data_IF_348373889889
#
_entry.id   IF_348373889889
#
_cell.length_a   1.000
_cell.length_b   1.000
_cell.length_c   1.000
_cell.angle_alpha   90.00
_cell.angle_beta   90.00
_cell.angle_gamma   90.00
#
_symmetry.space_group_name_H-M   'P 1'
#
loop_
_entity.id
_entity.type
_entity.pdbx_description
1 polymer ?
#
# COMPACT_ATOMS: atom_id res chain seq x y z
N UNK A 1 -7.24 -22.05 -0.17
CA UNK A 1 -8.31 -20.96 -0.64
C UNK A 1 -7.76 -19.82 -1.16
N UNK A 2 -7.72 -19.28 -2.97
CA UNK A 2 -6.71 -18.21 -3.23
C UNK A 2 -8.11 -16.45 -2.94
N UNK A 3 -7.73 -15.77 -2.30
CA UNK A 3 -8.30 -14.89 -2.12
C UNK A 3 -8.21 -13.38 -3.07
N UNK A 4 -8.67 -12.36 -3.44
CA UNK A 4 -8.26 -11.85 -4.63
C UNK A 4 -8.82 -10.52 -3.99
N UNK A 5 -8.29 -9.10 -4.27
CA UNK A 5 -8.60 -7.94 -3.97
C UNK A 5 -9.89 -7.58 -4.61
N UNK A 6 -10.99 -7.17 -4.12
CA UNK A 6 -11.68 -6.17 -5.48
C UNK A 6 -12.74 -4.56 -4.19
N UNK A 7 -12.78 -4.39 -4.83
CA UNK A 7 -14.11 -3.07 -4.90
C UNK A 7 -15.42 -3.14 -4.95
N UNK A 8 -16.19 -3.02 -3.70
CA UNK A 8 -17.45 -3.22 -4.27
C UNK A 8 -17.77 -1.74 -4.01
N UNK A 9 -18.83 -1.39 -4.85
CA UNK A 9 -19.56 0.27 -4.86
C UNK A 9 -20.63 0.17 -4.26
N UNK A 10 -21.51 0.56 -3.41
CA UNK A 10 -23.27 0.41 -3.53
C UNK A 10 -23.78 1.49 -2.67
N UNK A 11 -24.83 0.97 -2.70
CA UNK A 11 -25.77 2.02 -1.35
C UNK A 11 -25.52 1.85 -0.15
N UNK A 12 -26.09 2.58 0.61
CA UNK A 12 -26.20 2.37 2.13
C UNK A 12 -27.28 1.74 2.48
N UNK A 13 -28.29 1.43 1.95
CA UNK A 13 -29.11 0.72 2.43
C UNK A 13 -29.48 -0.69 2.90
N UNK A 14 -28.06 -1.31 1.45
CA UNK A 14 -28.07 -3.24 1.30
C UNK A 14 -26.94 -3.12 1.22
N UNK A 15 -25.82 -2.32 1.31
CA UNK A 15 -24.48 -3.16 1.34
C UNK A 15 -24.35 -4.08 2.71
N UNK A 16 -25.00 -3.94 3.75
CA UNK A 16 -24.81 -5.24 4.54
C UNK A 16 -24.72 -6.60 4.18
N UNK A 17 -25.84 -6.79 3.13
CA UNK A 17 -26.25 -7.91 2.90
C UNK A 17 -24.95 -8.49 1.93
N UNK A 18 -23.88 -7.57 1.28
CA UNK A 18 -23.16 -7.66 0.69
C UNK A 18 -22.01 -7.78 1.67
N UNK A 19 -21.96 -7.25 2.67
CA UNK A 19 -20.66 -7.85 3.91
C UNK A 19 -20.83 -9.36 4.29
N UNK A 20 -22.54 -9.50 4.56
CA UNK A 20 -22.81 -11.20 5.56
C UNK A 20 -22.55 -12.00 3.89
N UNK A 21 -22.51 -11.88 2.78
CA UNK A 21 -22.29 -12.60 1.64
C UNK A 21 -20.53 -12.74 1.58
N UNK A 22 -19.94 -11.53 1.70
CA UNK A 22 -18.59 -11.44 1.47
C UNK A 22 -17.87 -12.25 2.78
N UNK A 23 -18.40 -12.43 3.91
CA UNK A 23 -17.77 -13.02 5.41
C UNK A 23 -18.69 -14.63 5.33
N UNK A 24 -19.64 -14.80 4.51
CA UNK A 24 -19.39 -16.10 4.63
C UNK A 24 -19.52 -17.17 3.52
N UNK A 25 -18.97 -16.28 2.56
CA UNK A 25 -17.83 -17.00 1.62
C UNK A 25 -16.78 -17.33 2.10
N UNK A 26 -16.13 -16.58 3.27
CA UNK A 26 -15.02 -16.42 3.96
C UNK A 26 -13.73 -15.51 3.63
N UNK A 27 -14.37 -14.42 2.65
CA UNK A 27 -13.92 -13.05 2.34
C UNK A 27 -13.66 -12.31 3.62
N UNK A 28 -13.05 -11.34 3.18
CA UNK A 28 -12.51 -10.53 4.55
C UNK A 28 -12.69 -8.85 4.17
N UNK A 29 -13.36 -7.84 5.34
CA UNK A 29 -13.64 -6.73 4.81
C UNK A 29 -12.29 -5.66 5.52
N UNK A 30 -11.45 -5.33 4.29
CA UNK A 30 -10.14 -4.66 4.58
C UNK A 30 -10.50 -3.34 5.29
N UNK A 31 -11.78 -2.38 4.60
CA UNK A 31 -11.90 -0.94 4.74
C UNK A 31 -13.59 -1.05 3.87
N UNK A 32 -14.34 -0.12 5.09
CA UNK A 32 -15.49 0.30 4.90
C UNK A 32 -15.62 1.82 5.01
N UNK A 33 -15.69 2.61 3.74
CA UNK A 33 -16.04 4.42 3.18
C UNK A 33 -17.48 4.03 2.90
N UNK A 34 -17.87 5.31 3.97
CA UNK A 34 -18.60 5.68 3.77
C UNK A 34 -19.15 7.65 2.97
N UNK A 35 -19.90 7.35 2.06
CA UNK A 35 -19.10 8.58 1.30
C UNK A 35 -20.87 9.02 0.99
N UNK A 36 -21.34 9.90 1.71
CA UNK A 36 -23.06 10.65 1.24
C UNK A 36 -23.85 9.22 0.90
N UNK A 37 -24.07 9.05 0.25
CA UNK A 37 -25.40 7.91 0.48
C UNK A 37 -24.69 6.64 -0.35
N UNK A 38 -23.33 6.75 -0.87
CA UNK A 38 -22.61 5.55 -1.04
C UNK A 38 -21.77 4.96 -0.18
N UNK A 39 -21.56 3.77 -0.50
CA UNK A 39 -20.62 2.90 0.32
C UNK A 39 -19.42 2.20 -0.56
N UNK A 40 -18.19 2.18 -0.34
CA UNK A 40 -16.93 1.60 -1.01
C UNK A 40 -16.71 0.78 0.01
N UNK A 41 -16.99 -0.54 0.03
CA UNK A 41 -15.81 -1.61 0.60
C UNK A 41 -14.95 -2.14 -0.82
N UNK A 42 -13.42 -2.21 0.37
CA UNK A 42 -12.47 -2.81 -0.17
C UNK A 42 -11.85 -4.24 0.66
N UNK A 43 -12.45 -5.00 -0.26
CA UNK A 43 -12.23 -6.77 0.24
C UNK A 43 -11.27 -7.74 -0.27
N UNK A 44 -10.91 -8.59 0.47
CA UNK A 44 -10.43 -10.02 0.21
C UNK A 44 -11.52 -10.88 -0.49
N UNK A 45 -11.77 -11.77 -1.11
CA UNK A 45 -12.93 -12.38 -1.50
C UNK A 45 -12.15 -13.69 -1.86
N UNK A 46 -13.22 -14.96 -2.27
CA UNK A 46 -12.40 -16.10 -2.73
C UNK A 46 -12.67 -15.67 -4.46
N UNK A 47 -11.14 -16.05 -5.02
CA UNK A 47 -11.48 -16.10 -6.77
C UNK A 47 -12.47 -16.80 -7.40
N UNK A 48 -12.91 -18.01 -6.90
CA UNK A 48 -13.94 -18.48 -6.93
C UNK A 48 -15.47 -18.03 -7.53
N UNK A 49 -15.58 -17.20 -6.19
CA UNK A 49 -17.39 -16.95 -5.68
C UNK A 49 -17.60 -15.50 -6.39
N UNK A 50 -16.62 -14.14 -7.16
CA UNK A 50 -16.36 -13.07 -7.44
C UNK A 50 -17.41 -12.50 -8.38
N UNK A 51 -17.71 -13.61 -9.21
CA UNK A 51 -19.52 -13.76 -10.47
C UNK A 51 -20.31 -14.06 -9.70
N UNK A 52 -20.51 -14.74 -8.18
CA UNK A 52 -21.63 -14.84 -7.29
C UNK A 52 -21.90 -13.43 -6.73
N UNK A 53 -21.10 -13.21 -6.33
CA UNK A 53 -20.78 -11.84 -5.77
C UNK A 53 -21.53 -10.34 -6.63
N UNK A 54 -21.03 -10.81 -7.55
CA UNK A 54 -21.40 -9.29 -8.80
C UNK A 54 -22.69 -9.83 -9.49
N UNK A 55 -23.32 -10.95 -9.46
CA UNK A 55 -25.00 -10.88 -9.60
C UNK A 55 -25.45 -10.91 -8.49
N UNK A 56 -25.18 -10.57 -7.59
CA UNK A 56 -26.08 -10.33 -6.27
C UNK A 56 -26.06 -8.54 -5.79
N UNK A 57 -24.71 -8.46 -5.90
CA UNK A 57 -24.66 -6.69 -6.13
C UNK A 57 -24.85 -5.92 -7.10
N UNK A 58 -25.42 -6.41 -8.51
CA UNK A 58 -26.41 -5.72 -9.52
C UNK A 58 -27.43 -5.81 -9.52
N UNK A 59 -28.62 -6.54 -8.50
CA UNK A 59 -29.81 -5.89 -8.38
C UNK A 59 -30.08 -4.83 -7.38
N UNK A 60 -29.19 -4.51 -6.51
CA UNK A 60 -28.64 -3.78 -5.59
C UNK A 60 -27.91 -2.17 -5.84
N UNK A 61 -27.55 -2.10 -7.10
CA UNK A 61 -27.07 -1.19 -8.13
C UNK A 61 -25.78 -0.77 -7.59
N UNK A 62 -25.34 -2.31 -7.10
CA UNK A 62 -23.39 -2.45 -6.39
C UNK A 62 -22.86 -2.63 -7.65
N UNK A 63 -21.64 -2.08 -7.82
CA UNK A 63 -20.98 -2.49 -9.08
C UNK A 63 -19.09 -3.16 -8.27
N UNK A 64 -19.21 -4.42 -8.39
CA UNK A 64 -17.91 -5.02 -8.03
C UNK A 64 -16.73 -4.90 -9.38
N UNK A 65 -15.43 -4.35 -8.63
CA UNK A 65 -14.50 -3.78 -9.63
C UNK A 65 -12.90 -4.58 -9.32
N UNK A 66 -12.17 -5.34 -9.88
CA UNK A 66 -11.00 -5.85 -9.83
C UNK A 66 -10.15 -4.40 -8.97
N UNK A 67 -9.18 -4.34 -7.87
CA UNK A 67 -8.66 -3.47 -7.22
C UNK A 67 -7.30 -4.10 -7.03
N UNK A 68 -6.47 -4.51 -7.80
CA UNK A 68 -5.05 -5.16 -7.56
C UNK A 68 -4.14 -4.70 -6.33
N UNK A 69 -4.36 -3.14 -5.62
CA UNK A 69 -3.56 -2.62 -4.80
C UNK A 69 -4.18 -2.74 -3.24
N UNK A 70 -5.82 -3.10 -2.78
CA UNK A 70 -6.49 -3.69 -2.19
C UNK A 70 -5.19 -4.63 -0.84
N UNK A 71 -5.01 -3.60 0.35
CA UNK A 71 -3.96 -4.93 0.93
C UNK A 71 -2.40 -4.29 0.91
N UNK A 72 -2.50 -3.39 0.33
CA UNK A 72 -0.70 -2.82 0.11
C UNK A 72 -0.92 -1.69 0.46
N UNK A 73 0.45 -1.43 1.27
CA UNK A 73 1.01 -0.28 2.02
C UNK A 73 2.01 0.47 0.76
N UNK A 74 2.10 1.59 0.30
CA UNK A 74 2.64 2.01 -0.94
C UNK A 74 4.08 2.83 -0.46
N UNK A 75 4.89 3.43 -0.09
CA UNK A 75 5.89 3.95 -0.37
C UNK A 75 6.13 5.18 -1.28
N UNK A 76 5.45 6.82 -1.21
CA UNK A 76 5.48 7.80 -2.58
C UNK A 76 6.70 8.14 -1.95
N UNK A 77 7.66 7.95 -2.61
CA UNK A 77 9.17 8.42 -2.13
C UNK A 77 9.27 9.89 -2.99
N UNK A 78 9.62 11.06 -2.56
CA UNK A 78 9.42 12.52 -2.93
C UNK A 78 11.04 13.23 -2.51
N UNK A 79 11.66 13.59 -3.28
CA UNK A 79 13.25 14.31 -2.64
C UNK A 79 12.51 15.23 -2.20
N UNK A 80 11.27 15.85 -2.05
CA UNK A 80 11.00 17.33 -1.16
C UNK A 80 9.19 17.50 -1.38
N UNK A 81 8.82 17.52 -0.20
CA UNK A 81 7.36 18.33 -0.01
C UNK A 81 7.08 19.93 -0.54
N UNK A 82 8.28 20.57 -0.19
CA UNK A 82 8.26 21.67 -0.47
C UNK A 82 7.23 22.29 -2.27
N UNK A 83 7.07 23.28 -1.61
CA UNK A 83 5.97 23.68 -3.43
C UNK A 83 6.94 24.20 -4.03
N UNK A 84 7.96 24.82 -4.02
CA UNK A 84 9.37 24.68 -4.97
C UNK A 84 9.72 23.90 -5.33
N UNK A 85 9.72 22.30 -5.17
CA UNK A 85 9.84 21.06 -5.73
C UNK A 85 9.01 20.61 -6.55
N UNK A 86 7.93 21.24 -6.56
CA UNK A 86 6.60 20.87 -7.06
C UNK A 86 6.08 19.52 -7.19
N UNK A 87 5.74 19.38 -5.82
CA UNK A 87 5.32 17.73 -5.36
C UNK A 87 4.22 17.09 -6.14
N UNK A 88 3.35 18.11 -6.68
CA UNK A 88 1.98 17.50 -7.65
C UNK A 88 2.23 16.01 -7.94
N UNK A 89 3.19 15.92 -9.09
CA UNK A 89 2.96 14.57 -9.66
C UNK A 89 3.32 13.17 -8.02
N UNK A 90 3.96 13.29 -7.45
CA UNK A 90 4.04 12.69 -6.25
C UNK A 90 2.74 12.52 -5.30
N UNK A 91 1.79 14.02 -5.14
CA UNK A 91 0.52 13.63 -4.84
C UNK A 91 -0.55 13.19 -5.52
N UNK A 92 -0.62 13.32 -6.71
CA UNK A 92 -1.31 13.03 -7.81
C UNK A 92 -1.43 11.06 -7.85
N UNK A 93 0.30 10.83 -7.70
CA UNK A 93 0.43 9.50 -8.06
C UNK A 93 -0.29 9.10 -6.39
N UNK A 94 0.10 9.59 -5.11
CA UNK A 94 -0.26 9.44 -3.87
C UNK A 94 -2.06 8.91 -4.07
N UNK A 95 -2.87 10.22 -4.54
CA UNK A 95 -4.15 10.25 -4.40
C UNK A 95 -4.77 9.04 -5.80
N UNK A 96 -3.45 8.69 -6.59
CA UNK A 96 -4.49 7.98 -7.90
C UNK A 96 -4.26 6.54 -7.22
N UNK A 97 -3.18 6.15 -6.66
CA UNK A 97 -2.98 4.35 -6.00
C UNK A 97 -4.03 4.49 -4.47
N UNK A 98 -4.40 5.54 -4.22
CA UNK A 98 -5.55 5.20 -3.45
C UNK A 98 -6.75 4.90 -3.90
N UNK A 99 -7.33 5.28 -4.83
CA UNK A 99 -8.22 5.25 -5.73
C UNK A 99 -8.54 3.92 -5.66
N UNK A 100 -7.17 3.48 -6.05
CA UNK A 100 -7.39 1.93 -6.63
C UNK A 100 -6.95 0.70 -5.91
N UNK A 101 -7.00 1.26 -3.72
CA UNK A 101 -7.12 0.45 -3.07
C UNK A 101 -5.83 0.52 -1.66
N UNK A 102 -4.84 1.07 -2.73
CA UNK A 102 -3.90 1.22 -1.93
C UNK A 102 -3.49 1.96 -0.68
N UNK A 103 -2.68 1.64 0.40
CA UNK A 103 -2.51 2.52 1.80
C UNK A 103 -0.95 3.55 1.04
N UNK A 104 -1.57 4.44 0.04
CA UNK A 104 -0.05 5.58 0.06
C UNK A 104 0.67 5.94 1.50
N UNK A 105 1.49 6.28 1.66
CA UNK A 105 2.44 7.09 2.83
C UNK A 105 3.48 7.67 2.00
N UNK A 106 3.20 9.10 1.75
CA UNK A 106 4.41 10.12 1.52
C UNK A 106 5.39 9.98 2.38
N UNK A 107 6.81 9.88 1.52
CA UNK A 107 8.10 9.99 2.38
C UNK A 107 8.98 10.95 1.82
N UNK A 108 9.19 11.85 2.40
CA UNK A 108 10.12 13.05 2.20
C UNK A 108 11.40 13.03 2.32
N UNK A 109 12.59 12.65 1.95
CA UNK A 109 13.91 12.50 2.04
C UNK A 109 14.29 13.94 2.51
N UNK A 110 14.85 13.93 3.52
CA UNK A 110 14.66 15.79 4.15
C UNK A 110 16.69 16.20 3.86
N UNK A 111 17.06 15.32 2.91
CA UNK A 111 18.70 15.65 2.46
C UNK A 111 18.98 16.05 1.00
N UNK A 112 19.47 17.03 0.57
CA UNK A 112 20.57 17.01 -0.86
C UNK A 112 19.61 18.32 -1.47
N UNK A 113 20.58 19.38 -0.89
CA UNK A 113 20.32 20.99 -1.71
C UNK A 113 21.22 20.66 -3.05
N UNK A 114 20.15 21.13 -4.41
CA UNK A 114 20.85 21.01 -5.46
C UNK A 114 20.82 19.81 -5.71
N UNK A 115 21.91 19.68 -7.19
CA UNK A 115 22.67 18.32 -7.84
C UNK A 115 23.47 17.76 -7.21
N UNK A 116 24.15 17.90 -5.75
CA UNK A 116 25.64 17.80 -5.35
C UNK A 116 25.59 16.72 -4.55
N UNK A 117 23.78 16.46 -3.66
CA UNK A 117 23.99 15.98 -2.56
C UNK A 117 22.74 15.13 -2.32
N UNK A 118 22.89 13.82 -2.44
CA UNK A 118 21.17 12.62 -1.51
C UNK A 118 21.83 12.03 -0.33
N UNK A 119 20.93 12.10 0.40
CA UNK A 119 21.35 11.65 1.45
C UNK A 119 19.69 11.27 1.99
N UNK A 120 19.88 9.80 2.17
CA UNK A 120 18.81 8.88 2.63
C UNK A 120 19.24 8.59 4.38
N UNK A 121 18.55 9.14 5.43
CA UNK A 121 18.74 8.97 7.29
C UNK A 121 18.59 7.31 6.92
N UNK A 122 18.59 6.98 8.29
CA UNK A 122 18.49 5.30 8.75
C UNK A 122 17.31 5.15 9.04
N UNK A 123 16.47 6.44 9.27
CA UNK A 123 15.11 6.23 9.84
C UNK A 123 14.13 6.58 8.60
N UNK A 124 14.61 7.15 7.69
CA UNK A 124 13.53 7.20 6.68
C UNK A 124 14.19 5.92 5.73
N UNK A 125 15.08 5.31 5.59
CA UNK A 125 15.51 4.08 5.53
C UNK A 125 14.65 3.06 5.88
N UNK A 126 14.32 2.98 7.26
CA UNK A 126 13.51 2.05 7.84
C UNK A 126 12.54 2.51 7.48
N UNK A 127 11.75 3.42 7.44
CA UNK A 127 10.56 4.07 7.29
C UNK A 127 10.23 3.45 5.63
N UNK A 128 10.85 3.61 5.07
CA UNK A 128 10.38 3.12 3.26
C UNK A 128 10.08 1.51 3.79
N UNK A 129 11.28 0.73 4.18
CA UNK A 129 11.31 -0.63 4.30
C UNK A 129 10.36 -1.12 5.19
N UNK A 130 9.16 -0.41 5.81
CA UNK A 130 8.23 -0.93 6.62
C UNK A 130 6.79 -1.00 5.40
N UNK A 131 6.56 -0.53 4.58
CA UNK A 131 5.66 -0.69 3.00
C UNK A 131 6.10 -2.11 2.62
N UNK A 132 4.58 -2.33 1.43
CA UNK A 132 5.27 -3.17 0.78
C UNK A 132 6.14 -2.73 -0.42
N UNK A 133 6.15 -1.98 -0.91
CA UNK A 133 6.77 -1.03 -2.62
C UNK A 133 7.19 -0.19 -1.95
N UNK A 134 7.89 0.71 -2.97
CA UNK A 134 8.67 2.09 -2.80
C UNK A 134 8.71 2.29 -4.37
N UNK A 135 7.93 3.73 -4.19
CA UNK A 135 7.70 4.60 -5.47
C UNK A 135 8.66 5.50 -5.78
N UNK A 136 10.15 5.65 -6.18
CA UNK A 136 10.61 6.90 -6.21
C UNK A 136 10.02 7.80 -7.11
N UNK A 137 9.79 9.36 -6.93
CA UNK A 137 9.63 9.87 -8.22
C UNK A 137 10.71 10.68 -7.83
N UNK A 138 11.77 10.93 -9.08
CA UNK A 138 12.65 11.91 -9.29
C UNK A 138 12.11 13.06 -10.32
N UNK A 139 13.49 13.71 -10.40
CA UNK A 139 13.07 15.03 -11.37
C UNK A 139 13.28 14.73 -12.81
N UNK A 140 13.92 15.65 -13.64
CA UNK A 140 13.84 15.72 -15.17
C UNK A 140 14.84 14.93 -15.84
N UNK A 141 16.20 15.35 -14.85
CA UNK A 141 17.75 15.25 -15.36
C UNK A 141 18.18 13.42 -15.08
N UNK A 142 18.40 13.56 -16.26
CA UNK A 142 19.40 11.64 -16.03
C UNK A 142 20.81 12.19 -15.39
N UNK A 143 21.28 13.07 -15.72
CA UNK A 143 22.82 12.55 -14.78
C UNK A 143 22.21 13.57 -13.15
N UNK A 144 21.23 14.00 -12.92
CA UNK A 144 20.78 13.63 -11.48
C UNK A 144 20.08 12.60 -10.83
N UNK A 145 19.49 11.90 -11.73
CA UNK A 145 18.41 10.56 -11.47
C UNK A 145 20.28 9.60 -11.42
N UNK A 146 21.01 9.35 -12.36
CA UNK A 146 22.41 8.36 -11.98
C UNK A 146 23.21 8.43 -10.90
N UNK A 147 23.81 10.11 -10.18
CA UNK A 147 24.51 10.00 -9.64
C UNK A 147 23.34 10.03 -7.70
N UNK A 148 22.06 10.19 -7.89
CA UNK A 148 21.70 10.18 -6.48
C UNK A 148 20.97 8.44 -6.26
N UNK A 149 21.06 7.61 -7.51
CA UNK A 149 19.96 6.23 -7.10
C UNK A 149 20.78 5.96 -6.45
N UNK A 150 22.49 5.30 -6.97
CA UNK A 150 23.43 4.38 -5.84
C UNK A 150 23.09 5.08 -4.34
N UNK A 151 22.94 5.90 -4.08
CA UNK A 151 22.90 6.10 -2.51
C UNK A 151 21.50 6.03 -1.79
N UNK A 152 20.66 6.43 -2.71
CA UNK A 152 19.10 6.39 -2.08
C UNK A 152 18.61 4.65 -2.13
N UNK A 153 18.80 4.18 -3.11
CA UNK A 153 18.64 2.70 -2.93
C UNK A 153 19.04 1.85 -2.20
N UNK A 154 20.49 2.37 -1.47
CA UNK A 154 20.92 1.93 -0.21
C UNK A 154 20.49 1.32 0.80
N UNK A 155 20.28 -0.26 1.27
CA UNK A 155 19.31 -0.14 2.66
C UNK A 155 18.31 -0.46 2.16
N UNK A 156 17.39 -0.15 0.81
CA UNK A 156 16.04 -0.44 0.48
C UNK A 156 15.90 -1.88 0.17
N UNK A 157 15.37 -2.98 0.82
CA UNK A 157 14.75 -4.13 0.84
C UNK A 157 13.41 -4.68 0.07
N UNK A 158 12.88 -3.25 0.17
CA UNK A 158 11.56 -3.64 -0.64
C UNK A 158 11.99 -3.25 -2.24
N UNK A 159 10.82 -3.74 -2.78
CA UNK A 159 10.39 -3.41 -4.65
C UNK A 159 10.69 -2.15 -4.63
N UNK A 160 11.36 -1.20 -5.80
CA UNK A 160 11.68 -0.01 -6.24
C UNK A 160 11.13 -0.04 -7.62
N UNK A 161 10.20 1.17 -7.39
CA UNK A 161 9.42 1.53 -8.50
C UNK A 161 9.92 2.61 -9.41
N UNK A 162 10.83 2.77 -10.25
CA UNK A 162 11.73 4.31 -11.05
C UNK A 162 10.72 5.08 -11.48
N UNK A 163 9.80 6.02 -11.24
CA UNK A 163 10.07 7.31 -12.20
C UNK A 163 10.90 8.22 -12.08
N UNK A 164 11.19 8.93 -13.08
CA UNK A 164 11.37 10.02 -13.42
C UNK A 164 10.86 10.77 -15.10
N UNK A 165 11.86 11.67 -15.10
CA UNK A 165 11.53 12.72 -16.40
C UNK A 165 12.00 12.04 -17.54
N UNK A 166 13.43 11.57 -17.72
CA UNK A 166 14.07 10.75 -18.79
C UNK A 166 12.84 9.32 -19.75
N UNK A 167 12.98 8.94 -20.43
CA UNK A 167 12.16 7.98 -20.91
C UNK A 167 12.60 6.44 -20.32
N UNK A 168 12.15 5.39 -20.10
CA UNK A 168 11.86 4.26 -19.77
C UNK A 168 13.64 3.19 -20.18
N UNK A 169 13.78 3.62 -21.39
CA UNK A 169 14.93 2.84 -21.60
C UNK A 169 16.53 3.52 -21.11
N UNK A 170 16.53 4.73 -20.95
CA UNK A 170 16.90 6.05 -20.68
C UNK A 170 17.59 5.54 -19.12
N UNK A 171 16.16 5.32 -18.22
CA UNK A 171 16.21 5.20 -16.88
C UNK A 171 17.13 4.23 -16.42
N UNK A 172 16.62 2.90 -17.00
CA UNK A 172 16.92 1.71 -17.20
C UNK A 172 18.62 1.66 -17.32
N UNK A 173 19.10 2.23 -18.60
CA UNK A 173 20.69 2.46 -18.89
C UNK A 173 21.28 3.35 -17.72
N UNK A 174 20.90 4.48 -16.99
CA UNK A 174 21.62 5.13 -16.43
C UNK A 174 21.80 4.57 -14.48
N UNK A 175 20.83 3.05 -14.22
CA UNK A 175 20.52 3.37 -13.06
C UNK A 175 21.20 1.61 -12.97
N UNK A 176 21.75 1.11 -12.19
CA UNK A 176 22.62 -0.21 -11.83
C UNK A 176 22.59 -0.57 -10.44
N UNK A 177 22.67 -1.67 -10.42
CA UNK A 177 21.69 -2.63 -10.54
C UNK A 177 20.17 -2.46 -10.79
N UNK A 178 19.39 -3.06 -11.58
CA UNK A 178 18.34 -2.53 -12.63
C UNK A 178 17.11 -2.54 -10.89
N UNK A 179 15.73 -1.69 -11.02
CA UNK A 179 15.05 -1.50 -10.13
C UNK A 179 13.69 -2.81 -10.37
N UNK A 180 12.85 -3.08 -9.85
CA UNK A 180 11.68 -3.59 -9.68
C UNK A 180 11.24 -3.21 -11.00
N UNK A 181 10.66 -2.07 -11.11
CA UNK A 181 10.04 -1.14 -12.05
C UNK A 181 10.04 -0.15 -12.62
N UNK A 182 10.21 0.70 -13.79
CA UNK A 182 10.50 2.08 -14.56
C UNK A 182 9.03 2.30 -15.26
N UNK A 183 9.46 3.58 -15.21
CA UNK A 183 8.03 4.44 -15.80
C UNK A 183 8.66 5.78 -16.47
N UNK A 184 8.95 5.94 -17.50
CA UNK A 184 9.53 7.30 -17.77
C UNK A 184 8.73 8.55 -18.30
N UNK A 185 9.29 9.14 -18.52
CA UNK A 185 8.75 11.16 -18.92
C UNK A 185 7.46 11.13 -17.40
N UNK A 186 7.94 11.16 -16.27
CA UNK A 186 7.40 11.17 -15.54
C UNK A 186 8.35 12.16 -14.52
N UNK A 187 8.53 13.05 -14.85
CA UNK A 187 9.17 14.46 -13.99
C UNK A 187 8.53 15.22 -13.36
N UNK A 188 8.66 16.06 -12.59
CA UNK A 188 8.30 17.45 -11.74
C UNK A 188 7.72 18.61 -13.08
N UNK A 189 6.50 18.79 -12.50
CA UNK A 189 5.15 19.71 -13.26
C UNK A 189 4.90 20.35 -12.49
N UNK A 190 4.35 21.68 -12.65
CA UNK A 190 3.94 22.68 -12.15
C UNK A 190 2.13 23.03 -11.74
N UNK A 191 1.83 22.20 -12.75
CA UNK A 191 0.08 21.75 -12.65
C UNK A 191 -0.31 20.48 -11.88
N UNK A 192 -1.09 20.26 -11.77
CA UNK A 192 -2.05 19.27 -11.23
C UNK A 192 -2.08 17.92 -12.81
N UNK A 193 -2.13 17.04 -12.54
CA UNK A 193 -2.66 15.78 -13.37
C UNK A 193 -4.20 16.12 -14.25
N UNK A 194 -4.10 17.29 -14.56
CA UNK A 194 -5.78 17.13 -15.34
C UNK A 194 -6.15 17.07 -16.58
N UNK A 195 -4.74 16.99 -17.75
CA UNK A 195 -5.11 16.16 -18.99
C UNK A 195 -5.60 15.27 -19.76
N UNK A 196 -5.69 14.58 -20.24
CA UNK A 196 -5.96 13.38 -21.16
C UNK A 196 -4.67 12.40 -20.98
N UNK A 197 -3.85 13.14 -21.47
CA UNK A 197 -2.25 12.36 -22.00
C UNK A 197 -1.75 12.24 -20.33
N UNK A 198 -1.86 12.64 -19.35
CA UNK A 198 -1.64 12.69 -18.38
C UNK A 198 -2.16 11.74 -16.93
N UNK A 199 -3.84 11.51 -17.92
CA UNK A 199 -4.40 10.56 -16.90
C UNK A 199 -3.47 9.11 -17.24
N UNK A 200 -3.21 8.51 -18.81
CA UNK A 200 -2.90 7.92 -19.65
C UNK A 200 -1.36 7.02 -18.62
N UNK A 201 -0.56 8.28 -18.28
CA UNK A 201 0.65 8.13 -17.70
C UNK A 201 0.51 7.66 -16.32
N UNK A 202 -0.70 7.81 -15.60
CA UNK A 202 -0.99 7.53 -13.85
C UNK A 202 -1.61 6.29 -14.20
N UNK A 203 -2.21 5.89 -15.06
CA UNK A 203 -2.55 4.63 -15.73
C UNK A 203 -1.14 3.62 -15.85
N UNK A 204 -0.23 3.96 -16.95
CA UNK A 204 0.98 3.40 -16.73
C UNK A 204 1.88 3.25 -15.50
N UNK A 205 1.81 4.18 -14.29
CA UNK A 205 2.50 3.92 -12.94
C UNK A 205 1.40 2.67 -12.69
N UNK A 206 0.26 3.05 -12.42
CA UNK A 206 -0.40 1.57 -11.65
C UNK A 206 -0.38 0.58 -12.13
N UNK A 207 0.05 0.24 -13.22
CA UNK A 207 0.40 -1.23 -13.68
C UNK A 207 1.63 -1.63 -13.81
N UNK A 208 2.52 -0.35 -13.83
CA UNK A 208 3.67 -1.37 -13.53
C UNK A 208 3.74 -1.73 -11.77
N UNK A 209 3.66 -0.54 -11.22
CA UNK A 209 3.02 -0.76 -9.70
C UNK A 209 2.91 -2.47 -8.92
N UNK A 210 1.11 -2.72 -10.05
CA UNK A 210 0.60 -3.95 -10.03
C UNK A 210 1.39 -4.77 -10.18
N UNK A 211 2.30 -4.65 -11.55
CA UNK A 211 2.85 -5.97 -12.04
C UNK A 211 3.90 -5.88 -10.60
N UNK A 212 4.52 -5.56 -10.34
CA UNK A 212 5.36 -5.52 -9.31
C UNK A 212 4.92 -6.44 -8.20
N UNK A 213 3.92 -5.19 -7.83
CA UNK A 213 2.84 -6.04 -6.18
C UNK A 213 2.57 -7.92 -6.89
N UNK A 214 1.95 -7.78 -7.77
CA UNK A 214 1.73 -8.99 -8.50
C UNK A 214 2.86 -10.46 -8.05
N UNK A 215 3.97 -9.82 -8.94
CA UNK A 215 5.30 -10.68 -8.41
C UNK A 215 5.77 -11.05 -7.61
N UNK A 216 5.44 -10.04 -6.44
CA UNK A 216 5.79 -10.39 -4.69
C UNK A 216 4.38 -10.99 -4.33
N UNK A 217 3.10 -10.95 -4.91
CA UNK A 217 2.21 -11.85 -4.16
C UNK A 217 2.48 -13.35 -4.79
N UNK A 218 2.73 -13.50 -5.77
CA UNK A 218 3.45 -14.51 -6.20
C UNK A 218 4.31 -15.29 -5.39
N UNK A 219 5.33 -14.74 -4.90
CA UNK A 219 6.75 -15.02 -4.34
C UNK A 219 6.32 -14.89 -3.02
N UNK A 220 5.07 -14.80 -2.30
CA UNK A 220 4.32 -14.78 -1.03
C UNK A 220 3.44 -16.22 -1.30
N UNK A 221 3.16 -16.41 -2.58
CA UNK A 221 1.91 -17.57 -2.45
C UNK A 221 3.26 -18.79 -2.45
N UNK A 222 4.36 -18.80 -2.97
CA UNK A 222 5.46 -19.86 -3.01
C UNK A 222 5.67 -20.05 -1.23
N UNK A 223 5.13 -19.78 -0.55
CA UNK A 223 5.90 -19.80 1.18
C UNK A 223 4.83 -18.57 1.37
N UNK A 224 3.51 -19.15 1.89
CA UNK A 224 2.47 -18.87 2.40
C UNK A 224 2.99 -18.35 3.58
N UNK A 225 2.22 -16.93 4.41
CA UNK A 225 1.73 -16.86 5.74
C UNK A 225 1.00 -18.04 6.41
N UNK A 226 1.33 -17.90 8.04
CA UNK A 226 0.73 -18.96 8.81
C UNK A 226 -0.39 -18.66 9.02
N UNK A 227 -0.58 -17.27 8.88
CA UNK A 227 -2.12 -16.87 8.92
C UNK A 227 -2.44 -15.57 7.69
N UNK A 228 -3.57 -15.01 7.22
CA UNK A 228 -3.91 -13.99 6.40
C UNK A 228 -3.58 -13.36 7.06
N UNK A 229 -3.37 -11.81 6.64
CA UNK A 229 -3.33 -10.92 7.37
C UNK A 229 -4.74 -9.62 7.44
N UNK A 230 -5.52 -9.94 6.44
CA UNK A 230 -7.21 -9.91 6.82
C UNK A 230 -8.01 -10.40 8.09
N UNK A 231 -7.57 -11.98 7.96
CA UNK A 231 -7.94 -12.73 9.13
C UNK A 231 -7.49 -11.87 10.50
N UNK A 232 -5.82 -11.43 10.45
CA UNK A 232 -5.30 -11.34 11.85
C UNK A 232 -5.93 -9.80 12.04
N UNK A 233 -6.44 -8.91 10.93
CA UNK A 233 -6.59 -7.58 11.44
C UNK A 233 -7.94 -7.87 12.10
N UNK A 234 -9.19 -8.15 11.37
CA UNK A 234 -10.53 -8.58 11.98
C UNK A 234 -10.57 -9.09 13.80
N UNK A 235 -9.45 -10.05 14.02
CA UNK A 235 -9.17 -10.55 15.37
C UNK A 235 -8.56 -9.46 15.93
N UNK A 236 -7.79 -8.55 15.52
CA UNK A 236 -7.19 -7.38 16.52
C UNK A 236 -8.59 -6.58 16.45
N UNK A 237 -9.39 -6.62 15.62
CA UNK A 237 -10.79 -5.35 15.72
C UNK A 237 -11.53 -5.88 16.88
N UNK A 238 -12.14 -7.07 17.08
CA UNK A 238 -12.28 -7.46 17.75
C UNK A 238 -11.94 -7.84 19.15
N UNK A 239 -10.69 -7.78 19.23
CA UNK A 239 -10.07 -8.66 20.83
C UNK A 239 -9.19 -7.06 21.32
N UNK A 240 -9.21 -5.76 20.51
CA UNK A 240 -8.59 -4.37 20.66
C UNK A 240 -9.41 -3.67 20.80
N UNK A 241 -10.82 -3.56 21.77
CA UNK A 241 -11.53 -2.03 21.31
C UNK A 241 -10.68 -0.97 21.42
N UNK A 242 -9.15 -0.57 22.00
CA UNK A 242 -9.05 0.69 21.89
C UNK A 242 -8.56 0.98 20.74
N UNK A 243 -8.83 0.53 19.29
CA UNK A 243 -8.36 0.43 18.21
C UNK A 243 -9.50 1.30 17.51
N UNK A 244 -11.23 1.24 18.12
CA UNK A 244 -11.89 1.96 17.29
C UNK A 244 -11.89 3.14 17.78
N UNK A 245 -11.33 3.87 19.12
CA UNK A 245 -11.15 4.95 19.59
C UNK A 245 -9.89 5.54 18.70
N UNK A 246 -9.28 5.57 17.86
CA UNK A 246 -8.10 5.91 17.15
C UNK A 246 -8.72 6.60 15.93
N UNK A 247 -8.26 7.57 16.33
CA UNK A 247 -8.87 8.81 15.23
C UNK A 247 -8.06 9.08 14.06
N UNK A 248 -6.93 8.52 13.72
CA UNK A 248 -6.19 7.86 12.46
C UNK A 248 -6.82 7.20 11.61
N UNK A 249 -6.80 7.54 10.23
CA UNK A 249 -7.36 7.14 9.17
C UNK A 249 -7.01 5.81 8.99
N UNK A 250 -7.53 4.48 8.54
CA UNK A 250 -7.56 3.46 8.49
C UNK A 250 -5.97 2.65 10.06
N UNK A 251 -7.30 3.05 11.17
CA UNK A 251 -5.96 2.09 12.18
C UNK A 251 -5.39 1.03 12.13
N UNK A 252 -6.13 0.28 11.74
CA UNK A 252 -5.49 -0.91 11.14
C UNK A 252 -5.43 -1.05 9.31
N UNK A 253 -4.05 -1.06 9.05
CA UNK A 253 -3.66 -0.70 7.53
C UNK A 253 -3.09 -2.24 7.25
N UNK A 254 -3.48 -3.22 6.20
CA UNK A 254 -3.16 -4.51 5.90
C UNK A 254 -1.72 -4.00 4.65
N UNK A 255 -1.19 -4.93 4.96
CA UNK A 255 -0.23 -5.14 4.10
C UNK A 255 0.09 -6.37 3.56
N UNK A 256 0.94 -6.64 2.67
CA UNK A 256 0.99 -8.29 1.74
C UNK A 256 1.43 -9.02 2.95
N UNK A 257 2.57 -8.90 3.47
CA UNK A 257 3.03 -9.75 4.83
C UNK A 257 2.56 -9.49 6.33
N UNK A 258 1.65 -9.04 6.27
CA UNK A 258 1.30 -8.34 7.85
C UNK A 258 0.30 -6.84 8.04
N UNK A 259 0.76 -6.12 8.99
CA UNK A 259 -0.02 -5.16 9.37
C UNK A 259 0.04 -3.77 9.96
N UNK A 260 0.17 -2.82 9.91
CA UNK A 260 0.10 -1.46 10.24
C UNK A 260 -0.86 -1.63 11.64
N UNK A 261 -0.38 -1.48 13.32
CA UNK A 261 -1.53 -1.27 13.93
C UNK A 261 -1.12 0.13 14.92
N UNK A 262 -1.57 1.41 14.71
CA UNK A 262 -1.78 2.79 14.92
C UNK A 262 -2.15 3.18 16.15
N UNK A 263 -1.23 2.12 17.36
CA UNK A 263 -2.28 2.48 18.67
C UNK A 263 -0.09 2.00 19.01
N UNK A 264 -0.09 2.88 20.36
CA UNK A 264 1.49 2.76 21.32
C UNK A 264 1.75 1.71 21.48
N UNK A 265 3.01 1.41 20.93
CA UNK A 265 4.08 0.59 21.29
C UNK A 265 4.03 -0.49 22.41
N UNK A 266 4.59 0.25 23.16
CA UNK A 266 5.25 0.30 24.69
C UNK A 266 3.60 -0.02 25.32
N UNK A 267 2.76 0.16 24.95
CA UNK A 267 1.54 -0.11 25.74
C UNK A 267 0.48 -1.55 25.21
N UNK A 268 0.92 -1.83 24.06
CA UNK A 268 -0.11 -2.56 23.14
C UNK A 268 0.58 -3.72 22.48
N UNK A 269 1.89 -3.80 22.49
CA UNK A 269 2.74 -4.92 22.00
C UNK A 269 2.86 -6.54 22.67
N UNK A 270 2.47 -6.22 24.24
CA UNK A 270 2.29 -7.25 24.70
C UNK A 270 0.98 -7.98 25.11
N UNK A 271 -0.08 -7.24 24.97
CA UNK A 271 -1.62 -7.53 24.64
C UNK A 271 -1.41 -7.99 23.29
N UNK A 272 -1.17 -7.73 22.30
CA UNK A 272 -1.24 -7.89 20.78
C UNK A 272 -0.88 -9.06 20.57
N UNK A 273 0.75 -9.31 21.50
CA UNK A 273 1.55 -10.97 21.17
C UNK A 273 0.65 -12.30 21.82
N UNK A 274 -0.39 -11.21 22.82
CA UNK A 274 -1.07 -12.66 23.39
C UNK A 274 -2.83 -12.99 23.05
N UNK A 275 -2.71 -12.75 22.01
CA UNK A 275 -4.11 -13.00 21.40
C UNK A 275 -4.16 -14.08 20.50
N UNK A 276 -5.35 -15.07 21.13
CA UNK A 276 -5.26 -16.68 20.32
C UNK A 276 -6.08 -15.79 19.00
N UNK A 277 -4.73 -16.99 17.70
CA UNK A 277 -5.61 -16.64 16.79
C UNK A 277 -6.70 -17.86 16.30
N UNK A 278 -6.13 -19.30 16.88
CA UNK A 278 -6.89 -20.79 16.93
C UNK A 278 -5.94 -21.49 17.68
N UNK A 279 -6.43 -22.71 18.07
CA UNK A 279 -5.80 -23.75 18.92
C UNK A 279 -5.05 -23.56 19.86
N UNK A 280 -5.00 -22.63 20.42
CA UNK A 280 -4.22 -21.92 21.15
C UNK A 280 -2.83 -21.15 20.80
N UNK A 281 -2.25 -21.06 19.47
CA UNK A 281 -1.74 -20.48 18.72
C UNK A 281 -1.90 -19.02 18.99
N UNK A 282 -0.83 -18.51 19.67
CA UNK A 282 -0.62 -16.65 19.70
C UNK A 282 -0.07 -16.23 18.48
N UNK A 283 -0.47 -14.71 18.38
CA UNK A 283 0.11 -13.84 17.37
C UNK A 283 1.77 -13.99 17.06
N UNK A 284 2.15 -13.99 18.51
CA UNK A 284 3.06 -13.64 19.29
C UNK A 284 4.29 -15.17 18.91
N UNK A 285 3.61 -16.09 18.34
CA UNK A 285 4.21 -17.31 17.58
C UNK A 285 4.76 -17.34 16.82
N UNK A 286 3.43 -16.34 15.76
CA UNK A 286 3.53 -16.63 14.31
C UNK A 286 3.56 -15.41 13.72
N UNK A 287 3.93 -14.28 14.47
CA UNK A 287 4.34 -12.68 13.57
C UNK A 287 5.46 -12.20 14.93
N UNK A 288 6.23 -11.89 14.29
CA UNK A 288 7.35 -10.09 14.67
C UNK A 288 6.49 -9.23 14.91
N UNK A 289 6.41 -8.97 16.12
CA UNK A 289 5.88 -7.64 16.30
C UNK A 289 6.62 -6.64 16.99
N UNK A 290 6.85 -5.25 16.25
CA UNK A 290 8.05 -4.42 16.22
C UNK A 290 7.82 -2.94 15.85
N UNK A 291 8.58 -2.08 16.99
CA UNK A 291 8.39 -0.43 17.52
C UNK A 291 7.84 -0.25 15.28
N UNK A 292 7.13 0.50 14.92
CA UNK A 292 7.47 1.53 13.54
C UNK A 292 8.33 2.82 13.57
N UNK A 293 8.98 3.16 12.86
CA UNK A 293 9.76 4.35 12.82
C UNK A 293 9.01 5.42 12.47
N UNK A 294 8.39 5.38 11.72
CA UNK A 294 7.07 6.48 11.24
C UNK A 294 6.54 7.03 12.24
N UNK A 295 6.03 6.43 13.27
CA UNK A 295 5.56 6.92 14.99
C UNK A 295 5.85 5.60 15.43
N UNK A 296 5.01 5.72 16.77
CA UNK A 296 5.21 5.10 17.98
C UNK A 296 3.72 3.47 17.83
N UNK A 297 4.07 3.63 16.47
CA UNK A 297 2.91 2.79 15.91
C UNK A 297 3.35 1.28 16.37
N UNK A 298 2.67 -0.17 16.03
CA UNK A 298 2.90 -1.10 15.80
C UNK A 298 2.93 -1.86 14.40
N UNK A 299 3.89 -2.16 13.85
CA UNK A 299 4.19 -3.15 13.29
C UNK A 299 4.13 -4.88 13.37
N UNK A 300 3.28 -5.44 12.71
CA UNK A 300 3.41 -6.98 12.98
C UNK A 300 3.16 -7.59 11.35
N UNK A 301 4.45 -8.07 11.57
CA UNK A 301 4.82 -9.37 10.43
C UNK A 301 5.07 -10.28 10.62
N UNK A 302 4.05 -10.91 9.64
CA UNK A 302 3.60 -12.84 9.60
C UNK A 302 4.72 -13.64 9.53
N UNK A 303 5.11 -14.02 9.54
CA UNK A 303 6.26 -15.55 9.52
C UNK A 303 5.51 -16.28 8.62
N UNK A 304 6.24 -16.81 7.33
CA UNK A 304 5.70 -18.09 6.60
C UNK A 304 5.16 -19.39 7.33
#
# INVERSE_FOLDING_TARGET
MTLVPVTYKGGIYQHDLIIDLIEDLGGYIVQKHIIAAEVVLQCFVPKEDIELIRRIAKPLFGEVTDSPLVGTEIAIVSMSLEIHHLPHPSCDIAEYVRRIGAKSNMVSLARGPGKRIAGLNDEERDVINEHDIAVYLMGNFETCIEYKMPTLRRGIDVPIVLCGGPDEAVLRRITSPPFDGYVGNVGRFMRRTKETDQLDKLDEIVREITRVVEKKRDDIAKDPLSVSPARLMDLIREKVPAILDVTSPTPLTVQMRGLRVKLPYDTFAAPLRAIEIEDGIKVGEVAEIAPSRMRDYILVKILP
#
